data_IF_770206703231
#
_entry.id   IF_770206703231
#
_cell.length_a   1.000
_cell.length_b   1.000
_cell.length_c   1.000
_cell.angle_alpha   90.00
_cell.angle_beta   90.00
_cell.angle_gamma   90.00
#
_symmetry.space_group_name_H-M   'P 1'
#
loop_
_entity.id
_entity.type
_entity.pdbx_description
1 polymer ?
#
# COMPACT_ATOMS: atom_id res chain seq x y z
N UNK A 1 -2.51 14.47 -34.14
CA UNK A 1 -3.20 15.07 -33.02
C UNK A 1 -2.43 14.00 -31.39
N UNK A 2 -1.40 14.42 -30.88
CA UNK A 2 -1.51 13.90 -29.80
C UNK A 2 -1.37 15.05 -28.46
N UNK A 3 -2.65 14.81 -27.90
CA UNK A 3 -3.49 15.48 -26.55
C UNK A 3 -2.17 15.42 -25.90
N UNK A 4 -1.73 16.21 -25.13
CA UNK A 4 -0.40 15.81 -23.42
C UNK A 4 -1.79 15.86 -22.85
N UNK A 5 -1.74 14.88 -21.74
CA UNK A 5 -2.63 14.69 -20.41
C UNK A 5 -2.11 15.74 -19.50
N UNK A 6 -2.54 16.86 -19.36
CA UNK A 6 -2.29 17.82 -18.46
C UNK A 6 -2.51 17.19 -17.08
N UNK A 7 -1.26 16.75 -16.43
CA UNK A 7 -1.82 15.99 -15.11
C UNK A 7 -2.22 17.45 -14.19
N UNK A 8 -3.22 16.99 -13.09
CA UNK A 8 -3.86 17.71 -12.58
C UNK A 8 -3.06 18.59 -11.70
N UNK A 9 -1.77 18.35 -11.58
CA UNK A 9 -0.68 19.00 -10.46
C UNK A 9 -0.78 20.01 -11.12
N UNK A 10 -0.52 21.07 -12.41
CA UNK A 10 -0.30 21.98 -12.64
C UNK A 10 -1.61 22.63 -12.94
N UNK A 11 -3.14 22.39 -12.79
CA UNK A 11 -3.88 23.24 -12.22
C UNK A 11 -4.12 24.14 -10.78
N UNK A 12 -3.42 23.69 -9.97
CA UNK A 12 -3.40 24.26 -8.59
C UNK A 12 -2.20 25.14 -8.46
N UNK A 13 -1.76 25.86 -9.40
CA UNK A 13 -1.10 26.63 -9.77
C UNK A 13 -1.92 28.09 -9.86
N UNK A 14 -3.21 28.55 -9.49
CA UNK A 14 -3.57 29.82 -9.93
C UNK A 14 -3.79 30.30 -8.33
N UNK A 15 -2.63 31.07 -8.51
CA UNK A 15 -2.60 31.97 -6.93
C UNK A 15 -0.86 31.78 -6.15
N UNK A 16 0.09 31.80 -7.17
CA UNK A 16 1.47 32.13 -6.36
C UNK A 16 1.32 33.30 -6.36
N UNK A 17 1.31 33.98 -5.17
CA UNK A 17 1.26 35.11 -4.39
C UNK A 17 2.93 35.53 -3.98
N UNK A 18 3.58 36.16 -4.45
CA UNK A 18 5.02 36.70 -4.09
C UNK A 18 5.38 36.28 -2.38
N UNK A 19 4.65 36.36 -1.86
CA UNK A 19 4.56 36.03 -0.16
C UNK A 19 4.94 34.18 -0.39
N UNK A 20 3.88 33.43 -0.87
CA UNK A 20 4.54 32.16 -0.63
C UNK A 20 5.69 31.67 -1.04
N UNK A 21 5.96 31.98 -2.10
CA UNK A 21 7.39 31.86 -2.72
C UNK A 21 8.75 32.16 -1.73
N UNK A 22 8.87 33.58 -1.09
CA UNK A 22 9.15 34.03 -0.12
C UNK A 22 8.98 32.94 1.13
N UNK A 23 7.67 32.64 1.52
CA UNK A 23 7.59 32.29 2.60
C UNK A 23 8.49 30.69 2.53
N UNK A 24 8.45 30.11 1.35
CA UNK A 24 8.91 28.37 1.22
C UNK A 24 10.82 28.59 0.97
N UNK A 25 11.27 29.86 0.74
CA UNK A 25 12.43 30.42 0.95
C UNK A 25 13.13 30.41 2.36
N UNK A 26 12.12 31.66 2.86
CA UNK A 26 12.70 31.61 4.37
C UNK A 26 12.32 30.30 4.93
N UNK A 27 11.52 29.16 4.78
CA UNK A 27 11.05 27.95 5.66
C UNK A 27 12.27 26.78 5.32
N UNK A 28 12.90 27.23 3.68
CA UNK A 28 14.00 26.47 3.65
C UNK A 28 15.13 26.83 3.99
N UNK A 29 15.49 28.31 4.09
CA UNK A 29 16.93 28.78 5.13
C UNK A 29 16.96 28.49 6.36
N UNK A 30 15.73 28.47 7.27
CA UNK A 30 15.65 29.03 8.47
C UNK A 30 15.75 27.38 8.83
N UNK A 31 15.92 26.58 8.13
CA UNK A 31 15.84 25.05 8.85
C UNK A 31 17.30 24.60 8.71
N UNK A 32 18.10 25.18 8.16
CA UNK A 32 19.82 25.33 8.57
C UNK A 32 20.40 25.23 9.59
N UNK A 33 21.28 24.37 10.12
CA UNK A 33 21.92 24.30 11.47
C UNK A 33 22.94 25.68 10.95
N UNK A 34 23.28 25.79 9.82
CA UNK A 34 24.65 26.79 9.37
C UNK A 34 23.83 28.35 9.71
N UNK A 35 22.60 28.45 9.27
CA UNK A 35 21.68 29.59 9.26
C UNK A 35 21.53 29.86 10.80
N UNK A 36 21.50 29.00 11.46
CA UNK A 36 21.20 29.52 12.84
C UNK A 36 22.69 30.04 13.62
N UNK A 37 23.55 29.27 12.79
CA UNK A 37 24.85 30.18 13.85
C UNK A 37 25.33 31.14 12.92
N UNK A 38 24.96 31.37 11.60
CA UNK A 38 25.67 32.77 11.26
C UNK A 38 24.60 33.72 11.54
N UNK A 39 23.09 33.72 12.06
CA UNK A 39 22.34 34.34 12.49
C UNK A 39 22.86 35.00 13.82
N UNK A 40 23.29 33.53 15.44
CA UNK A 40 23.74 34.20 16.24
C UNK A 40 24.90 34.94 16.20
N UNK A 41 26.10 34.37 15.16
CA UNK A 41 27.71 35.83 15.31
C UNK A 41 27.10 36.86 14.15
N UNK A 42 25.98 36.77 13.48
CA UNK A 42 25.20 38.83 13.36
C UNK A 42 25.02 39.06 14.21
N UNK A 43 24.15 38.68 15.50
CA UNK A 43 23.28 39.14 16.42
C UNK A 43 24.20 39.83 17.56
N UNK A 44 25.72 38.65 17.71
CA UNK A 44 26.85 39.34 18.48
C UNK A 44 27.71 40.13 17.81
N UNK A 45 27.64 40.44 16.80
CA UNK A 45 28.61 41.42 16.00
C UNK A 45 27.73 42.37 16.10
N UNK A 46 26.60 42.55 15.78
CA UNK A 46 25.87 43.68 15.67
C UNK A 46 25.40 44.52 17.29
N UNK A 47 25.61 43.52 18.22
CA UNK A 47 25.63 43.91 19.54
C UNK A 47 27.36 44.55 19.92
N UNK A 48 27.84 44.23 19.79
CA UNK A 48 29.73 44.21 19.66
C UNK A 48 29.71 45.96 18.76
N UNK A 49 29.26 46.13 17.84
CA UNK A 49 29.27 47.34 16.99
C UNK A 49 28.61 48.18 17.40
N UNK A 50 27.25 48.29 17.84
CA UNK A 50 26.61 48.88 18.57
C UNK A 50 27.38 49.26 20.18
N UNK A 51 27.94 48.44 20.67
CA UNK A 51 28.40 48.68 22.38
C UNK A 51 29.84 49.62 22.19
N UNK A 52 30.65 49.08 20.85
CA UNK A 52 32.22 49.76 21.00
C UNK A 52 32.13 51.29 20.35
N UNK A 53 31.31 51.27 18.95
CA UNK A 53 31.12 52.18 18.10
C UNK A 53 30.40 53.37 18.29
N UNK A 54 29.19 52.85 19.20
CA UNK A 54 28.20 53.94 19.46
C UNK A 54 28.20 54.36 21.05
N UNK A 55 28.31 53.74 21.90
CA UNK A 55 28.59 53.94 22.91
C UNK A 55 29.55 55.28 23.57
N UNK A 56 30.41 55.57 22.42
CA UNK A 56 31.71 56.25 22.95
C UNK A 56 30.76 58.11 23.11
N UNK A 57 29.92 58.34 22.16
CA UNK A 57 29.52 59.61 21.46
C UNK A 57 27.74 59.88 21.89
N UNK A 58 26.87 58.92 21.39
CA UNK A 58 25.99 59.04 21.35
C UNK A 58 25.04 57.31 21.63
N UNK A 59 24.81 56.62 22.64
CA UNK A 59 24.34 55.22 22.12
C UNK A 59 22.74 55.52 21.53
N UNK A 60 22.93 55.04 20.28
CA UNK A 60 21.01 54.75 19.81
C UNK A 60 20.88 53.67 20.10
N UNK A 61 21.17 52.60 20.53
CA UNK A 61 20.40 52.00 21.63
C UNK A 61 21.02 50.96 22.67
N UNK A 62 21.30 52.13 23.71
CA UNK A 62 21.77 51.58 25.35
C UNK A 62 21.30 50.23 25.71
N UNK A 63 21.73 49.42 26.66
CA UNK A 63 21.36 48.44 26.91
C UNK A 63 20.18 48.37 27.78
N UNK A 64 19.15 47.50 27.76
CA UNK A 64 18.61 46.68 26.94
C UNK A 64 18.45 46.68 25.62
N UNK A 65 18.66 46.44 24.71
CA UNK A 65 18.81 46.98 23.44
C UNK A 65 17.80 46.87 23.16
N UNK A 66 16.19 47.80 22.85
CA UNK A 66 15.45 47.77 23.21
C UNK A 66 14.49 47.16 21.59
N UNK A 67 15.67 48.12 20.88
CA UNK A 67 15.25 48.12 19.24
C UNK A 67 15.21 46.81 19.01
N UNK A 68 16.68 46.14 19.10
CA UNK A 68 16.45 44.61 19.14
C UNK A 68 16.08 43.62 19.68
N UNK A 69 14.93 43.81 20.58
CA UNK A 69 14.36 42.56 21.34
C UNK A 69 12.78 43.22 19.97
N UNK A 70 12.53 44.26 20.30
CA UNK A 70 11.53 44.59 19.68
C UNK A 70 11.41 44.24 17.94
N UNK A 71 12.53 43.79 17.28
CA UNK A 71 12.49 43.23 15.65
C UNK A 71 12.13 41.85 16.15
N UNK A 72 13.43 41.15 16.90
CA UNK A 72 13.09 39.17 17.46
C UNK A 72 11.89 39.55 17.92
N UNK A 73 10.97 40.57 18.32
CA UNK A 73 9.96 39.57 19.12
C UNK A 73 8.75 39.65 17.59
N UNK A 74 8.85 40.68 17.05
CA UNK A 74 7.66 41.17 15.79
C UNK A 74 8.15 39.45 14.51
N UNK A 75 9.73 39.38 14.41
CA UNK A 75 10.29 38.12 13.80
C UNK A 75 9.70 36.79 13.93
N UNK A 76 10.27 36.58 15.95
CA UNK A 76 9.07 35.07 16.09
C UNK A 76 7.44 35.22 15.94
N UNK A 77 6.58 36.55 16.21
CA UNK A 77 5.48 36.26 15.76
C UNK A 77 4.64 36.75 14.42
N UNK A 78 5.78 36.92 13.82
CA UNK A 78 5.25 36.24 11.96
C UNK A 78 5.95 35.03 11.79
N UNK A 79 6.75 34.16 12.40
CA UNK A 79 7.46 33.11 12.23
C UNK A 79 6.75 31.94 12.70
N UNK A 80 5.40 32.54 13.74
CA UNK A 80 4.05 31.82 14.37
C UNK A 80 3.15 31.51 13.87
N UNK A 81 2.95 33.09 13.45
CA UNK A 81 2.18 32.48 12.13
C UNK A 81 2.19 32.35 10.76
N UNK A 82 3.24 32.46 10.35
CA UNK A 82 3.37 31.15 9.06
C UNK A 82 3.62 29.91 9.61
N UNK A 83 3.92 29.38 10.48
CA UNK A 83 3.94 28.14 11.09
C UNK A 83 2.24 27.54 10.96
N UNK A 84 1.17 28.43 11.65
CA UNK A 84 0.22 28.58 11.93
C UNK A 84 -0.39 27.91 10.53
N UNK A 85 -0.15 29.14 9.68
CA UNK A 85 -1.14 28.76 8.29
C UNK A 85 -0.22 27.87 7.48
N UNK A 86 0.80 27.42 7.69
CA UNK A 86 1.59 26.52 6.69
C UNK A 86 1.13 24.74 7.93
N UNK A 87 0.84 24.72 9.10
CA UNK A 87 0.00 23.77 9.40
C UNK A 87 -1.71 23.45 9.17
N UNK A 88 -2.03 24.31 9.07
CA UNK A 88 -3.69 24.86 8.73
C UNK A 88 -3.72 23.94 7.29
N UNK A 89 -2.48 24.27 6.38
CA UNK A 89 -3.10 23.75 5.14
C UNK A 89 -2.48 22.38 5.23
N UNK A 90 -1.56 21.50 5.53
CA UNK A 90 -1.13 19.90 5.91
C UNK A 90 -2.08 19.23 6.40
N UNK A 91 -3.19 20.57 7.70
CA UNK A 91 -3.81 19.40 7.98
C UNK A 91 -5.40 19.17 7.18
N UNK A 92 -5.56 20.57 6.19
CA UNK A 92 -6.65 19.76 5.38
C UNK A 92 -5.89 19.12 4.28
N UNK A 93 -5.00 18.70 3.60
CA UNK A 93 -4.83 17.77 3.00
C UNK A 93 -4.06 16.47 3.35
N UNK A 94 -4.02 16.28 4.95
CA UNK A 94 -3.80 14.85 6.00
C UNK A 94 -5.09 14.52 5.85
N UNK A 95 -6.28 15.50 6.44
CA UNK A 95 -7.88 15.36 6.36
C UNK A 95 -8.58 14.17 5.00
N UNK A 96 -8.10 15.18 3.75
CA UNK A 96 -8.53 14.50 2.76
C UNK A 96 -8.14 13.25 2.08
N UNK A 97 -6.74 13.42 2.87
CA UNK A 97 -6.01 11.57 2.26
C UNK A 97 -7.16 10.31 3.10
N UNK A 98 -7.15 11.12 4.19
CA UNK A 98 -7.13 9.97 5.46
C UNK A 98 -8.70 9.71 4.82
N UNK A 99 -9.76 10.48 4.38
CA UNK A 99 -11.21 10.21 3.88
C UNK A 99 -11.09 9.20 2.64
N UNK A 100 -9.98 9.33 1.68
CA UNK A 100 -10.13 8.66 0.50
C UNK A 100 -9.05 7.39 0.81
N UNK A 101 -8.48 7.15 2.01
CA UNK A 101 -7.74 5.81 2.64
C UNK A 101 -9.26 5.27 3.22
N UNK A 102 -9.36 5.83 3.68
CA UNK A 102 -10.46 5.30 4.53
C UNK A 102 -11.52 4.29 3.39
N UNK A 103 -12.13 4.96 2.56
CA UNK A 103 -12.95 4.77 1.46
C UNK A 103 -12.65 3.49 0.83
N UNK A 104 -11.09 3.66 0.62
CA UNK A 104 -10.31 2.40 -0.26
C UNK A 104 -10.46 1.36 0.68
N UNK A 105 -9.96 1.68 1.77
CA UNK A 105 -9.70 0.49 2.67
C UNK A 105 -11.45 -0.03 3.07
N UNK A 106 -12.12 0.77 3.41
CA UNK A 106 -13.89 -0.43 3.04
C UNK A 106 -14.03 -0.70 2.09
N UNK A 107 -13.37 -0.48 0.69
CA UNK A 107 -13.94 -1.54 -0.52
C UNK A 107 -12.62 -2.32 -0.44
N UNK A 108 -12.08 -2.25 -0.19
CA UNK A 108 -11.01 -3.66 0.13
C UNK A 108 -11.65 -4.60 0.98
N UNK A 109 -12.16 -4.34 1.85
CA UNK A 109 -12.90 -4.93 2.91
C UNK A 109 -13.75 -6.02 2.19
N UNK A 110 -14.55 -4.85 1.62
CA UNK A 110 -15.71 -5.74 0.68
C UNK A 110 -15.43 -6.74 -0.12
N UNK A 111 -14.45 -5.98 -0.86
CA UNK A 111 -13.66 -7.31 -1.60
C UNK A 111 -12.89 -8.71 -1.19
N UNK A 112 -12.14 -8.05 -0.14
CA UNK A 112 -11.76 -9.62 0.45
C UNK A 112 -12.90 -10.67 1.09
N UNK A 113 -13.97 -9.81 1.57
CA UNK A 113 -15.09 -10.69 2.00
C UNK A 113 -15.84 -11.58 0.69
N UNK A 114 -15.98 -10.69 -0.37
CA UNK A 114 -16.75 -11.57 -1.47
C UNK A 114 -15.54 -12.75 -2.02
N UNK A 115 -13.90 -12.29 -1.56
CA UNK A 115 -12.99 -13.72 -1.94
C UNK A 115 -13.21 -14.63 -1.15
N UNK A 116 -13.33 -14.08 0.54
CA UNK A 116 -13.47 -14.69 1.08
C UNK A 116 -14.61 -16.05 1.22
N UNK A 117 -16.22 -15.73 0.61
CA UNK A 117 -17.28 -16.23 0.39
C UNK A 117 -17.28 -17.11 -0.99
N UNK A 118 -16.70 -16.70 -2.17
CA UNK A 118 -16.29 -17.45 -3.00
C UNK A 118 -15.09 -18.65 -2.61
N UNK A 119 -14.27 -18.65 -1.77
CA UNK A 119 -13.16 -19.45 -1.63
C UNK A 119 -14.21 -20.29 -0.87
N UNK A 120 -14.69 -20.13 -0.02
CA UNK A 120 -15.50 -20.83 1.40
C UNK A 120 -16.61 -21.54 0.46
N UNK A 121 -17.32 -21.38 -0.78
CA UNK A 121 -18.23 -22.08 -1.55
C UNK A 121 -17.49 -23.02 -2.50
N UNK A 122 -16.19 -22.93 -2.57
CA UNK A 122 -15.41 -23.72 -3.91
C UNK A 122 -14.92 -24.89 -2.88
N UNK A 123 -14.63 -24.31 -1.61
CA UNK A 123 -14.32 -25.98 -0.70
C UNK A 123 -15.50 -26.55 -0.59
N UNK A 124 -16.61 -26.12 -0.30
CA UNK A 124 -18.28 -26.86 0.01
C UNK A 124 -18.00 -28.09 -1.39
N UNK A 125 -18.26 -27.02 -2.81
CA UNK A 125 -18.15 -27.90 -3.85
C UNK A 125 -17.06 -29.05 -3.95
N UNK A 126 -15.76 -28.70 -3.51
CA UNK A 126 -14.75 -29.64 -3.48
C UNK A 126 -14.91 -30.81 -2.58
N UNK A 127 -15.37 -30.68 -1.24
CA UNK A 127 -16.19 -31.82 -0.27
C UNK A 127 -17.33 -32.09 -0.89
N UNK A 128 -18.11 -31.74 -1.88
CA UNK A 128 -19.43 -32.44 -2.53
C UNK A 128 -18.43 -33.38 -3.74
N UNK A 129 -18.39 -33.07 -4.57
CA UNK A 129 -17.11 -33.76 -5.87
C UNK A 129 -16.13 -34.95 -5.20
N UNK A 130 -15.62 -34.79 -3.82
CA UNK A 130 -15.33 -35.78 -3.04
C UNK A 130 -16.07 -36.71 -2.77
N UNK A 131 -17.23 -36.01 -2.06
CA UNK A 131 -18.52 -37.37 -1.27
C UNK A 131 -19.10 -38.46 -2.50
N UNK A 132 -19.02 -37.52 -3.94
CA UNK A 132 -19.23 -38.40 -4.68
C UNK A 132 -18.67 -39.28 -5.30
N UNK A 133 -17.64 -38.89 -5.32
CA UNK A 133 -16.14 -40.03 -5.45
C UNK A 133 -16.15 -40.96 -4.71
N UNK A 134 -16.21 -40.59 -3.47
CA UNK A 134 -15.95 -41.39 -2.04
C UNK A 134 -16.98 -42.47 -2.03
N UNK A 135 -17.99 -42.23 -2.23
CA UNK A 135 -19.08 -43.44 -2.57
C UNK A 135 -18.93 -43.99 -3.66
N UNK A 136 -18.38 -45.44 -3.44
CA UNK A 136 -18.14 -46.65 -3.89
C UNK A 136 -19.22 -46.36 -5.45
N UNK A 137 -19.29 -46.23 -6.33
CA UNK A 137 -20.14 -46.93 -7.31
C UNK A 137 -20.85 -47.86 -6.65
N UNK A 138 -22.19 -48.18 -6.32
CA UNK A 138 -22.96 -49.17 -6.11
C UNK A 138 -22.68 -50.46 -7.50
N UNK A 139 -21.75 -50.99 -7.74
CA UNK A 139 -21.24 -51.41 -8.50
C UNK A 139 -22.16 -52.88 -7.75
N UNK A 140 -23.40 -53.05 -8.40
CA UNK A 140 -24.16 -54.62 -8.38
C UNK A 140 -23.49 -55.67 -8.79
N UNK A 141 -22.33 -56.55 -8.44
CA UNK A 141 -22.48 -57.39 -8.83
C UNK A 141 -23.74 -58.31 -9.74
N UNK A 142 -23.69 -57.32 -10.70
CA UNK A 142 -25.21 -57.68 -11.69
C UNK A 142 -25.21 -59.12 -12.37
N UNK A 143 -25.90 -60.29 -12.32
CA UNK A 143 -25.40 -61.40 -12.42
C UNK A 143 -25.48 -62.00 -13.84
N UNK A 144 -24.35 -62.67 -14.57
CA UNK A 144 -24.25 -62.90 -16.07
C UNK A 144 -26.18 -63.14 -16.45
N UNK A 145 -26.73 -62.56 -17.44
CA UNK A 145 -27.37 -62.89 -18.19
C UNK A 145 -27.75 -64.66 -18.73
N UNK A 146 -28.86 -65.00 -18.25
CA UNK A 146 -29.29 -66.52 -18.60
C UNK A 146 -29.33 -66.45 -20.17
N UNK A 147 -28.15 -67.32 -20.52
CA UNK A 147 -28.41 -67.55 -22.13
C UNK A 147 -28.41 -69.43 -21.81
N UNK A 148 -29.87 -69.43 -21.74
CA UNK A 148 -30.33 -71.28 -22.52
C UNK A 148 -29.53 -71.88 -23.41
N UNK A 149 -29.76 -73.12 -22.84
CA UNK A 149 -29.31 -74.50 -23.94
C UNK A 149 -27.76 -74.99 -24.18
N UNK A 150 -27.92 -76.34 -23.71
CA UNK A 150 -27.41 -77.44 -24.02
C UNK A 150 -27.73 -78.67 -23.06
N UNK A 151 -28.92 -78.93 -22.79
CA UNK A 151 -29.25 -80.71 -22.16
C UNK A 151 -28.79 -81.20 -23.93
N UNK A 152 -27.97 -82.35 -23.22
CA UNK A 152 -26.79 -83.40 -24.07
C UNK A 152 -26.52 -84.25 -23.27
N UNK A 153 -27.48 -85.22 -22.63
CA UNK A 153 -27.02 -86.70 -22.14
C UNK A 153 -25.75 -87.11 -21.34
N UNK A 154 -26.08 -87.61 -20.18
CA UNK A 154 -25.18 -88.60 -19.50
C UNK A 154 -25.28 -89.91 -20.49
N UNK A 155 -24.57 -90.22 -20.78
CA UNK A 155 -24.01 -91.73 -20.89
C UNK A 155 -22.39 -92.14 -21.44
N UNK A 156 -22.32 -92.86 -20.39
CA UNK A 156 -21.17 -94.17 -21.11
C UNK A 156 -19.76 -93.85 -21.50
N UNK A 157 -18.94 -94.49 -20.87
CA UNK A 157 -17.65 -95.13 -20.84
C UNK A 157 -16.65 -95.08 -21.41
N UNK A 158 -15.91 -96.01 -20.94
CA UNK A 158 -14.47 -96.80 -22.00
C UNK A 158 -13.68 -95.54 -22.80
N UNK A 159 -12.23 -95.97 -22.28
CA UNK A 159 -11.19 -96.64 -22.38
C UNK A 159 -10.04 -96.32 -23.46
N UNK A 160 -9.13 -96.48 -23.41
CA UNK A 160 -8.16 -96.67 -24.69
C UNK A 160 -8.15 -94.79 -25.02
N UNK A 161 -6.94 -94.43 -25.53
CA UNK A 161 -5.85 -94.67 -25.53
C UNK A 161 -4.75 -94.07 -26.14
N UNK A 162 -3.05 -93.25 -25.65
CA UNK A 162 -1.85 -93.87 -26.33
C UNK A 162 -1.95 -92.27 -27.24
N UNK A 163 -0.68 -92.40 -27.39
CA UNK A 163 0.16 -91.48 -28.46
C UNK A 163 0.20 -89.95 -28.92
N UNK A 164 1.79 -89.47 -28.79
CA UNK A 164 2.27 -88.80 -29.49
C UNK A 164 2.71 -87.23 -29.53
N UNK A 165 3.15 -87.13 -28.09
CA UNK A 165 4.27 -85.52 -28.88
C UNK A 165 4.87 -86.04 -30.75
N UNK A 166 5.60 -85.22 -30.67
CA UNK A 166 6.18 -83.36 -30.40
C UNK A 166 6.14 -82.92 -32.13
N UNK A 167 6.40 -81.17 -32.10
CA UNK A 167 6.98 -81.05 -33.23
C UNK A 167 6.75 -79.00 -33.22
N UNK A 168 7.60 -78.35 -32.74
CA UNK A 168 8.89 -77.93 -33.55
C UNK A 168 8.88 -76.65 -33.96
N UNK A 169 9.14 -75.37 -33.17
CA UNK A 169 10.17 -74.72 -34.00
C UNK A 169 9.87 -73.61 -35.04
N UNK A 170 9.93 -72.03 -34.72
CA UNK A 170 10.16 -71.22 -35.89
C UNK A 170 10.01 -69.99 -35.16
#
# INVERSE_FOLDING_TARGET
MSERRSTWHARHKEGLNRGERAADVLRNGMGSWTFVGLFIAFMAGWAMVNSFVLASEAAWDPYPYILLNLFLSMLAGLQGAILLIAAKRQDAIAAAMARHDYETDVQSKLEIDRLMAINSQQLELLEELRSMLSQPAAVEPGGLPPDTRLQGDAIGRDHSGNAEQPGASG
#
